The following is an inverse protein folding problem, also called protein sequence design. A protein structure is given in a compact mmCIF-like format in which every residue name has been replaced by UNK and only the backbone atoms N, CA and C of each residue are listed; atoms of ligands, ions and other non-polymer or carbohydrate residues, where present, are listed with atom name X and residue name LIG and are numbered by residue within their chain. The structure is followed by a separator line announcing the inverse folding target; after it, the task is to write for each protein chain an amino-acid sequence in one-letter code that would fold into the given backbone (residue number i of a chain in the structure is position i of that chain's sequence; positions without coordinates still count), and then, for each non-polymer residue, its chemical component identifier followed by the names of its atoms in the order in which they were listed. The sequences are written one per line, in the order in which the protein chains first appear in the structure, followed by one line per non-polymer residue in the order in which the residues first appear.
data_IF_237848990805
#
_entry.id   IF_237848990805
#
_cell.length_a   1.000
_cell.length_b   1.000
_cell.length_c   1.000
_cell.angle_alpha   90.00
_cell.angle_beta   90.00
_cell.angle_gamma   90.00
#
_symmetry.space_group_name_H-M   'P 1'
#
loop_
_entity.id
_entity.type
_entity.pdbx_description
1 polymer ?
#
# COMPACT_ATOMS: atom_id res chain seq x y z
N UNK A 1 -1.41 6.18 -7.42
CA UNK A 1 -2.66 4.86 -7.74
C UNK A 1 -2.25 4.21 -5.85
N UNK A 2 -3.96 3.10 -5.91
CA UNK A 2 -3.14 2.39 -4.79
C UNK A 2 -3.74 0.99 -5.78
N UNK A 3 -2.62 0.00 -5.14
CA UNK A 3 -2.82 -1.36 -5.77
C UNK A 3 -4.44 -2.14 -5.33
N UNK A 4 -4.05 -2.06 -3.53
CA UNK A 4 -5.53 -2.69 -3.60
C UNK A 4 -6.62 -2.22 -4.06
N UNK A 5 -6.48 -0.85 -3.92
CA UNK A 5 -8.22 -0.06 -4.41
C UNK A 5 -8.34 -0.55 -5.67
N UNK A 6 -7.32 -0.63 -6.80
CA UNK A 6 -7.74 -0.94 -7.73
C UNK A 6 -8.22 -2.69 -8.24
N UNK A 7 -7.60 -3.56 -8.07
CA UNK A 7 -7.86 -4.59 -7.77
C UNK A 7 -9.48 -5.38 -7.22
N UNK A 8 -9.16 -4.46 -5.91
CA UNK A 8 -10.67 -4.93 -5.54
C UNK A 8 -11.78 -4.42 -6.21
N UNK A 9 -11.55 -3.13 -6.76
CA UNK A 9 -12.77 -2.65 -8.14
C UNK A 9 -12.80 -3.14 -8.77
N UNK A 10 -11.94 -3.53 -9.76
CA UNK A 10 -11.73 -4.33 -10.91
C UNK A 10 -12.25 -5.81 -10.47
N UNK A 11 -12.12 -6.43 -9.59
CA UNK A 11 -12.87 -7.62 -9.05
C UNK A 11 -14.37 -7.55 -8.90
N UNK A 12 -15.20 -6.64 -8.28
CA UNK A 12 -16.41 -5.93 -8.24
C UNK A 12 -17.01 -5.95 -9.59
N UNK A 13 -16.20 -5.00 -10.28
CA UNK A 13 -16.72 -5.05 -11.58
C UNK A 13 -16.65 -6.04 -12.25
N UNK A 14 -16.24 -7.05 -12.00
CA UNK A 14 -15.90 -8.61 -12.48
C UNK A 14 -17.16 -9.72 -11.28
N UNK A 15 -18.13 -8.59 -10.92
CA UNK A 15 -19.28 -9.34 -10.39
C UNK A 15 -18.75 -10.70 -8.99
N UNK A 16 -17.33 -10.35 -8.46
CA UNK A 16 -17.01 -10.65 -6.84
C UNK A 16 -17.31 -9.91 -6.27
N UNK A 17 -17.90 -10.50 -4.79
CA UNK A 17 -18.22 -10.04 -3.59
C UNK A 17 -17.39 -8.88 -3.39
N UNK A 18 -17.64 -8.03 -2.69
CA UNK A 18 -16.49 -7.37 -2.08
C UNK A 18 -15.32 -7.73 -1.12
N UNK A 19 -16.12 -9.04 0.09
CA UNK A 19 -15.07 -9.65 0.37
C UNK A 19 -14.29 -10.88 -0.47
N UNK A 20 -14.58 -11.17 -1.04
CA UNK A 20 -13.54 -12.09 -2.66
C UNK A 20 -13.11 -11.01 -2.88
N UNK A 21 -13.57 -10.31 -3.46
CA UNK A 21 -12.86 -9.34 -3.98
C UNK A 21 -11.47 -9.22 -3.57
N UNK A 22 -11.61 -8.20 -1.83
CA UNK A 22 -10.53 -8.16 -0.75
C UNK A 22 -9.70 -9.57 -0.88
N UNK A 23 -10.21 -10.71 -0.79
CA UNK A 23 -9.27 -11.28 -0.06
C UNK A 23 -8.26 -11.74 -1.63
N UNK A 24 -8.91 -11.97 -2.95
CA UNK A 24 -8.09 -11.65 -3.75
C UNK A 24 -6.77 -10.81 -3.87
N UNK A 25 -7.16 -9.86 -3.75
CA UNK A 25 -6.26 -8.59 -3.58
C UNK A 25 -5.49 -8.94 -2.64
N UNK A 26 -5.31 -9.31 -1.76
CA UNK A 26 -4.70 -9.60 -0.80
C UNK A 26 -3.79 -10.75 -0.96
N UNK A 27 -4.28 -11.86 -1.35
CA UNK A 27 -3.69 -13.08 -2.08
C UNK A 27 -2.54 -12.26 -3.12
N UNK A 28 -3.10 -12.09 -4.14
CA UNK A 28 -2.39 -11.75 -5.56
C UNK A 28 -1.32 -10.55 -4.76
N UNK A 29 -1.17 -9.66 -3.70
CA UNK A 29 -0.12 -8.79 -3.21
C UNK A 29 0.81 -9.55 -2.92
N UNK A 30 1.04 -10.68 -2.13
CA UNK A 30 1.92 -11.74 -1.99
C UNK A 30 3.17 -11.57 -2.71
N UNK A 31 2.85 -12.42 -3.97
CA UNK A 31 3.86 -12.86 -5.37
C UNK A 31 4.68 -11.26 -5.72
N UNK A 32 3.29 -10.51 -6.04
CA UNK A 32 3.33 -9.24 -6.89
C UNK A 32 4.51 -8.29 -5.99
N UNK A 33 4.19 -7.77 -4.44
CA UNK A 33 4.87 -6.98 -3.78
C UNK A 33 6.24 -7.78 -3.26
N UNK A 34 6.60 -9.26 -3.52
CA UNK A 34 7.88 -9.91 -2.75
C UNK A 34 8.44 -9.30 -4.61
N UNK A 35 8.29 -9.81 -5.39
CA UNK A 35 8.85 -9.39 -6.65
C UNK A 35 9.20 -7.92 -6.94
N UNK A 36 8.10 -7.01 -6.93
CA UNK A 36 8.76 -5.96 -6.83
C UNK A 36 9.78 -5.31 -5.78
N UNK A 37 9.84 -5.74 -4.43
CA UNK A 37 10.51 -5.37 -3.59
C UNK A 37 12.14 -5.80 -3.73
N UNK A 38 12.18 -7.15 -4.33
CA UNK A 38 13.44 -8.14 -4.78
C UNK A 38 14.27 -6.74 -5.87
N UNK A 39 12.83 -6.79 -7.27
CA UNK A 39 13.35 -6.08 -8.05
C UNK A 39 14.02 -4.49 -7.21
N UNK A 40 13.19 -4.08 -6.64
CA UNK A 40 14.06 -2.87 -5.83
C UNK A 40 15.07 -3.04 -5.22
N UNK A 41 15.13 -4.27 -4.55
CA UNK A 41 16.71 -4.45 -3.62
C UNK A 41 17.58 -4.74 -4.89
N UNK A 42 17.68 -5.58 -5.91
CA UNK A 42 18.70 -5.53 -6.43
C UNK A 42 18.96 -4.12 -7.80
N UNK A 43 17.84 -3.10 -7.96
CA UNK A 43 18.22 -2.35 -8.73
C UNK A 43 18.90 -1.29 -7.47
N UNK A 44 18.60 -1.61 -6.45
CA UNK A 44 19.60 -0.50 -5.34
C UNK A 44 21.21 -0.97 -5.14
N UNK A 45 21.05 -2.12 -5.21
CA UNK A 45 22.50 -3.20 -5.25
C UNK A 45 23.28 -2.49 -6.55
N UNK A 46 22.78 -2.59 -8.11
CA UNK A 46 23.46 -2.70 -9.04
C UNK A 46 23.52 -1.01 -9.11
N UNK A 47 22.81 0.43 -8.85
CA UNK A 47 23.29 1.70 -7.94
C UNK A 47 24.62 1.60 -8.14
N UNK A 48 25.23 0.87 -7.01
CA UNK A 48 26.34 0.36 -6.19
C UNK A 48 26.10 1.32 -4.77
N UNK A 49 24.93 1.27 -4.28
CA UNK A 49 24.56 1.67 -3.11
C UNK A 49 24.21 0.26 -2.02
N UNK A 50 24.81 0.75 -1.05
CA UNK A 50 25.40 -0.68 0.37
C UNK A 50 24.74 0.02 1.35
N UNK A 51 23.99 -0.88 2.27
CA UNK A 51 22.82 -0.52 3.27
C UNK A 51 24.32 -0.42 4.10
N UNK A 52 24.03 0.23 5.35
CA UNK A 52 24.63 0.09 6.38
C UNK A 52 24.16 -0.68 7.65
N UNK A 53 24.89 -1.06 8.91
CA UNK A 53 24.69 -1.74 10.11
C UNK A 53 23.11 -0.82 10.50
N UNK A 54 23.22 0.37 10.45
CA UNK A 54 21.80 0.90 11.15
C UNK A 54 21.02 0.82 10.20
N UNK A 55 20.81 1.31 9.40
CA UNK A 55 19.72 0.42 8.35
C UNK A 55 18.91 -0.77 8.06
N UNK A 56 19.69 -1.35 8.41
CA UNK A 56 19.53 -3.06 8.29
C UNK A 56 18.87 -3.43 9.44
N UNK A 57 19.65 -2.64 10.11
CA UNK A 57 18.76 -2.72 12.32
C UNK A 57 17.25 -1.79 12.05
N UNK A 58 17.04 -0.69 11.44
CA UNK A 58 16.03 0.05 11.18
C UNK A 58 15.02 -0.95 10.24
N UNK A 59 15.38 -1.50 9.07
CA UNK A 59 14.32 -2.59 8.11
C UNK A 59 14.20 -3.15 8.71
N UNK A 60 14.78 -4.03 9.80
CA UNK A 60 14.13 -4.91 10.36
C UNK A 60 13.59 -4.58 11.55
N UNK A 61 13.54 -3.65 12.03
CA UNK A 61 12.44 -3.29 13.15
C UNK A 61 11.82 -2.94 12.30
N UNK A 62 11.35 -1.87 11.46
CA UNK A 62 10.06 -1.55 10.66
C UNK A 62 9.58 -2.37 9.82
N UNK A 63 10.11 -3.52 9.80
CA UNK A 63 9.68 -4.70 9.32
C UNK A 63 8.83 -5.66 9.75
N UNK A 64 8.88 -5.97 11.34
CA UNK A 64 8.20 -6.65 12.34
C UNK A 64 7.10 -5.79 12.78
N UNK A 65 7.57 -4.76 12.83
CA UNK A 65 6.38 -3.94 13.37
C UNK A 65 5.19 -3.93 11.84
N UNK A 66 5.74 -3.61 10.40
CA UNK A 66 4.49 -3.44 9.67
C UNK A 66 3.99 -4.66 9.17
N UNK A 67 4.95 -5.78 10.22
CA UNK A 67 4.16 -7.28 10.03
C UNK A 67 2.76 -7.25 10.98
N UNK A 68 3.31 -6.85 12.26
CA UNK A 68 2.19 -7.21 13.24
C UNK A 68 0.94 -6.40 12.96
N UNK A 69 1.58 -4.82 12.56
CA UNK A 69 -0.02 -3.84 12.18
C UNK A 69 -0.31 -4.71 10.48
N UNK A 70 0.42 -4.69 9.62
CA UNK A 70 -0.47 -5.55 8.81
C UNK A 70 -1.45 -6.31 9.21
N UNK A 71 -1.20 -7.62 9.63
CA UNK A 71 -1.92 -8.53 10.30
C UNK A 71 -2.82 -8.06 10.86
N UNK A 72 -3.21 -6.90 11.41
CA UNK A 72 -4.32 -6.27 12.40
C UNK A 72 -4.86 -5.41 11.17
N UNK A 73 -4.53 -5.01 10.51
CA UNK A 73 -5.09 -4.19 9.41
C UNK A 73 -5.58 -5.00 8.60
N UNK A 74 -5.78 -5.93 8.00
CA UNK A 74 -6.05 -6.95 7.01
C UNK A 74 -7.02 -7.44 8.08
N UNK A 75 -6.85 -8.05 8.60
CA UNK A 75 -8.46 -8.35 9.41
C UNK A 75 -9.75 -7.50 9.44
N UNK A 76 -8.96 -6.14 10.63
CA UNK A 76 -9.93 -5.07 10.18
C UNK A 76 -10.56 -4.72 9.38
N UNK A 77 -9.72 -4.34 8.37
CA UNK A 77 -10.11 -3.74 7.01
C UNK A 77 -11.24 -4.68 6.25
N UNK A 78 -10.80 -6.08 5.92
CA UNK A 78 -11.81 -7.11 5.21
C UNK A 78 -13.23 -7.04 6.43
N UNK A 79 -13.08 -7.51 7.69
CA UNK A 79 -14.32 -6.83 8.06
C UNK A 79 -15.39 -5.33 8.09
N UNK A 80 -14.37 -4.44 7.96
CA UNK A 80 -14.83 -3.15 7.62
C UNK A 80 -15.62 -2.93 6.35
N UNK A 81 -14.92 -3.24 5.27
CA UNK A 81 -14.98 -3.40 4.04
C UNK A 81 -16.44 -4.10 3.87
N UNK A 82 -16.86 -5.27 4.47
CA UNK A 82 -17.61 -6.23 4.28
C UNK A 82 -19.28 -5.08 4.84
N UNK A 83 -19.04 -4.29 6.18
CA UNK A 83 -19.93 -3.78 6.49
C UNK A 83 -20.28 -2.21 6.18
N UNK A 84 -18.92 -1.62 5.36
CA UNK A 84 -19.95 -0.22 5.22
C UNK A 84 -19.10 0.36 3.63
N UNK A 85 -18.66 -1.27 3.20
CA UNK A 85 -18.00 -0.60 1.43
C UNK A 85 -17.06 0.10 1.56
N UNK A 86 -16.54 0.48 0.11
CA UNK A 86 -16.18 2.05 0.10
C UNK A 86 -16.07 3.12 0.04
N UNK A 87 -16.66 3.64 0.33
CA UNK A 87 -17.84 5.17 0.01
C UNK A 87 -16.67 5.88 1.08
N UNK A 88 -16.63 5.49 2.33
CA UNK A 88 -15.00 6.34 3.32
C UNK A 88 -14.06 6.47 2.42
N UNK A 89 -13.23 5.21 2.08
CA UNK A 89 -11.93 5.19 1.65
C UNK A 89 -11.77 6.31 0.61
N UNK A 90 -12.97 6.10 -0.52
CA UNK A 90 -13.34 7.16 -1.56
C UNK A 90 -13.04 8.47 -1.07
N UNK A 91 -14.23 9.47 0.08
CA UNK A 91 -14.24 10.27 0.51
C UNK A 91 -12.56 10.81 1.18
N UNK A 92 -12.03 9.77 1.65
CA UNK A 92 -10.22 9.77 2.49
C UNK A 92 -9.07 10.38 1.46
N UNK A 93 -9.77 9.56 0.08
CA UNK A 93 -8.38 10.07 -0.48
C UNK A 93 -8.87 11.08 -1.60
N UNK A 94 -10.24 11.97 -1.71
CA UNK A 94 -9.78 12.90 -2.59
C UNK A 94 -9.76 13.71 -1.19
N UNK A 95 -9.93 13.78 -0.39
CA UNK A 95 -9.50 14.99 0.65
C UNK A 95 -8.00 14.47 0.25
N UNK A 96 -7.53 13.76 1.00
CA UNK A 96 -5.88 13.67 0.75
C UNK A 96 -5.00 14.24 -1.02
N UNK A 97 -6.07 13.58 -1.83
CA UNK A 97 -5.78 14.24 -2.98
C UNK A 97 -5.66 15.88 -3.32
N UNK A 98 -6.45 16.37 -2.95
CA UNK A 98 -7.03 17.45 -2.44
C UNK A 98 -5.96 18.27 -1.32
N UNK A 99 -5.61 17.88 -0.38
CA UNK A 99 -4.09 18.38 0.16
C UNK A 99 -3.38 18.26 -0.91
N UNK A 100 -2.83 17.46 -1.19
CA UNK A 100 -1.56 17.31 -2.23
C UNK A 100 -1.50 18.58 -3.05
N UNK A 101 -2.69 18.43 -3.58
CA UNK A 101 -2.78 19.69 -4.65
C UNK A 101 -2.84 21.10 -4.33
N UNK A 102 -3.28 21.03 -3.27
CA UNK A 102 -3.38 22.43 -2.35
C UNK A 102 -1.74 22.89 -2.38
N UNK A 103 -0.86 21.86 -1.85
CA UNK A 103 0.35 21.85 -1.25
C UNK A 103 1.22 22.39 -2.64
N UNK A 104 1.02 21.62 -3.75
CA UNK A 104 1.83 21.23 -4.46
C UNK A 104 1.62 23.16 -5.67
N UNK A 105 0.56 23.57 -5.52
CA UNK A 105 -0.11 24.77 -5.68
C UNK A 105 0.55 25.97 -4.89
N UNK A 106 0.77 25.73 -3.67
CA UNK A 106 1.58 26.77 -2.74
C UNK A 106 3.07 26.78 -3.01
N UNK A 107 3.35 26.07 -3.54
CA UNK A 107 4.86 26.12 -4.34
C UNK A 107 5.54 25.10 -3.24
N UNK A 108 4.65 23.89 -2.14
CA UNK A 108 5.71 23.03 -1.56
C UNK A 108 6.43 21.89 -2.50
N UNK A 109 7.85 21.93 -2.03
CA UNK A 109 8.37 20.74 -2.75
C UNK A 109 7.92 19.56 -1.98
N UNK A 110 7.04 18.41 -2.66
CA UNK A 110 6.44 17.39 -2.56
C UNK A 110 7.28 16.48 -2.82
N UNK A 111 9.09 16.62 -3.28
CA UNK A 111 9.77 15.63 -3.42
C UNK A 111 9.84 14.39 -2.36
N UNK A 112 9.59 13.23 -2.80
CA UNK A 112 9.43 11.98 -1.51
C UNK A 112 11.66 12.13 -1.66
N UNK A 113 12.15 12.64 -0.59
CA UNK A 113 13.38 12.08 -0.12
C UNK A 113 13.30 10.59 -0.02
#
# INVERSE_FOLDING_TARGET
VSRSGATVVGGMSQRLSRKAAAEFSFFLAVPTMFAATAKKAYDYYKLGFVLNEEQIKLLAIGNVVAFIVAMLAIKFFIDFLAKYGFRLFGWYRIIVGGIILALLLAGYNLQIV
#
